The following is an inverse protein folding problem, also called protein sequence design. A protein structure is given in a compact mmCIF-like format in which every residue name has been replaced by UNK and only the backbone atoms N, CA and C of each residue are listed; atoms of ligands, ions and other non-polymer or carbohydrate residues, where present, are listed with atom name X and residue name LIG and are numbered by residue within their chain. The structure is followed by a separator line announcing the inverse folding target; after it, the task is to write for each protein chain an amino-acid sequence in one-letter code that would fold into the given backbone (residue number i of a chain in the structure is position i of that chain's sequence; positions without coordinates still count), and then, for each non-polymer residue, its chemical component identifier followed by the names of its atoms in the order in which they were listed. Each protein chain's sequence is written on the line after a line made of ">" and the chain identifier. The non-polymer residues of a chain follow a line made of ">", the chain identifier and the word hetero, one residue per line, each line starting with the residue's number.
data_IF_123686803332
#
_entry.id   IF_123686803332
#
_cell.length_a   1.000
_cell.length_b   1.000
_cell.length_c   1.000
_cell.angle_alpha   90.00
_cell.angle_beta   90.00
_cell.angle_gamma   90.00
#
_symmetry.space_group_name_H-M   'P 1'
#
loop_
_entity.id
_entity.type
_entity.pdbx_description
1 polymer ?
#
# COMPACT_ATOMS: atom_id res chain seq x y z
N UNK A 1 20.31 -17.81 6.69
CA UNK A 1 19.29 -18.18 6.78
C UNK A 1 18.33 -19.37 7.20
N UNK A 2 19.06 -20.03 7.96
CA UNK A 2 18.86 -21.34 8.67
C UNK A 2 18.40 -21.49 10.30
N UNK A 3 17.10 -21.49 10.49
CA UNK A 3 16.59 -22.07 11.58
C UNK A 3 15.04 -21.47 11.43
N UNK A 4 14.42 -23.08 11.44
CA UNK A 4 12.91 -23.00 10.77
C UNK A 4 12.00 -22.13 11.54
N UNK A 5 11.21 -21.43 10.74
CA UNK A 5 9.46 -20.89 11.37
C UNK A 5 8.82 -21.10 10.20
N UNK A 6 8.58 -22.18 9.49
CA UNK A 6 8.27 -22.53 8.16
C UNK A 6 7.10 -21.68 7.49
N UNK A 7 6.51 -20.95 8.88
CA UNK A 7 4.88 -20.09 8.77
C UNK A 7 4.95 -18.38 8.09
N UNK A 8 6.50 -17.92 8.82
CA UNK A 8 6.63 -16.92 8.15
C UNK A 8 7.51 -16.65 7.34
N UNK A 9 8.11 -17.63 6.02
CA UNK A 9 8.97 -17.54 5.58
C UNK A 9 8.43 -16.98 3.83
N UNK A 10 7.02 -17.09 3.87
CA UNK A 10 6.86 -17.24 3.09
C UNK A 10 6.51 -15.32 2.60
N UNK A 11 6.01 -14.85 3.76
CA UNK A 11 5.61 -13.42 4.45
C UNK A 11 6.88 -12.45 4.57
N UNK A 12 8.16 -12.79 4.73
CA UNK A 12 9.61 -12.15 4.49
C UNK A 12 9.95 -12.33 3.47
N UNK A 13 10.03 -13.39 2.41
CA UNK A 13 10.01 -13.23 1.01
C UNK A 13 9.23 -12.32 0.13
N UNK A 14 7.98 -12.36 0.42
CA UNK A 14 6.81 -11.22 -0.09
C UNK A 14 7.38 -9.92 0.40
N UNK A 15 8.00 -9.44 1.36
CA UNK A 15 7.97 -8.29 1.89
C UNK A 15 9.34 -8.16 1.58
N UNK A 16 10.72 -8.71 0.96
CA UNK A 16 11.81 -8.79 0.44
C UNK A 16 11.68 -8.22 -1.21
N UNK A 17 10.38 -9.06 -1.60
CA UNK A 17 10.20 -9.16 -3.01
C UNK A 17 10.05 -7.10 -3.35
N UNK A 18 8.41 -6.80 -1.84
CA UNK A 18 8.23 -5.47 -2.39
C UNK A 18 9.41 -4.62 -2.56
N UNK A 19 10.07 -4.86 -1.43
CA UNK A 19 11.23 -3.85 -0.61
C UNK A 19 12.75 -3.59 -2.12
N UNK A 20 12.31 -5.37 -2.54
CA UNK A 20 13.29 -5.38 -4.09
C UNK A 20 13.18 -4.34 -5.31
N UNK A 21 11.38 -4.74 -5.50
CA UNK A 21 11.22 -4.08 -6.53
C UNK A 21 10.88 -2.72 -6.46
N UNK A 22 10.52 -1.76 -5.19
CA UNK A 22 10.72 -0.83 -4.75
C UNK A 22 12.43 -0.07 -5.02
N UNK A 23 12.95 -0.85 -4.94
CA UNK A 23 14.74 -0.36 -5.19
C UNK A 23 14.88 -0.20 -6.65
N UNK A 24 14.63 -1.48 -7.19
CA UNK A 24 14.70 -0.98 -8.70
C UNK A 24 14.30 -0.20 -9.32
N UNK A 25 12.88 0.32 -8.77
CA UNK A 25 12.02 1.63 -9.24
C UNK A 25 12.46 2.79 -8.76
N UNK A 26 13.49 2.98 -7.70
CA UNK A 26 13.53 4.06 -7.42
C UNK A 26 14.95 4.71 -8.20
N UNK A 27 15.70 3.99 -8.63
CA UNK A 27 17.01 3.73 -9.96
C UNK A 27 16.29 4.51 -10.94
N UNK A 28 14.77 3.99 -11.77
CA UNK A 28 14.92 4.97 -12.71
C UNK A 28 13.91 6.18 -12.25
N UNK A 29 13.54 6.21 -11.42
CA UNK A 29 12.36 7.57 -10.92
C UNK A 29 13.88 8.19 -10.91
N UNK A 30 14.58 7.72 -10.14
CA UNK A 30 16.54 9.12 -9.73
C UNK A 30 16.53 9.33 -11.28
N UNK A 31 16.93 8.76 -12.38
CA UNK A 31 17.39 9.20 -13.59
C UNK A 31 16.44 9.77 -14.07
N UNK A 32 15.22 9.79 -14.02
CA UNK A 32 14.02 10.11 -14.90
C UNK A 32 13.72 12.18 -13.78
N UNK A 33 14.36 11.93 -13.06
CA UNK A 33 14.25 13.28 -12.14
C UNK A 33 15.13 14.68 -12.69
N UNK A 34 16.38 13.60 -12.61
CA UNK A 34 17.83 14.31 -12.44
C UNK A 34 17.35 14.71 -14.51
N UNK A 35 16.95 13.39 -15.24
CA UNK A 35 16.99 14.05 -16.79
C UNK A 35 15.90 14.86 -17.15
N UNK A 36 14.38 14.73 -16.54
CA UNK A 36 13.78 15.94 -17.41
C UNK A 36 13.34 16.66 -16.42
N UNK A 37 13.46 16.48 -14.54
CA UNK A 37 12.96 17.56 -13.79
C UNK A 37 11.76 18.00 -13.71
N UNK A 38 10.92 16.32 -13.81
CA UNK A 38 9.42 16.15 -13.62
C UNK A 38 9.29 14.88 -13.00
N UNK A 39 8.09 15.15 -11.82
CA UNK A 39 7.83 13.84 -11.03
C UNK A 39 8.03 12.77 -11.89
N UNK A 40 8.67 11.43 -10.97
CA UNK A 40 8.19 10.28 -11.92
C UNK A 40 6.95 9.51 -11.49
N UNK A 41 5.79 10.28 -11.71
CA UNK A 41 4.65 9.71 -11.36
C UNK A 41 4.45 8.23 -12.26
N UNK A 42 4.43 8.39 -13.44
CA UNK A 42 4.34 6.64 -14.06
C UNK A 42 5.05 5.66 -13.30
N UNK A 43 6.40 5.99 -13.23
CA UNK A 43 6.94 4.78 -12.41
C UNK A 43 6.70 4.51 -11.18
N UNK A 44 6.27 5.85 -10.26
CA UNK A 44 5.39 5.20 -9.33
C UNK A 44 4.13 4.61 -8.87
N UNK A 45 3.90 5.01 -9.95
CA UNK A 45 2.07 3.96 -10.48
C UNK A 45 2.12 2.49 -10.70
N UNK A 46 3.63 2.25 -11.85
CA UNK A 46 4.32 1.08 -12.13
C UNK A 46 4.90 0.03 -10.71
N UNK A 47 5.23 1.37 -9.66
CA UNK A 47 5.26 0.35 -8.73
C UNK A 47 4.56 -0.09 -7.88
N UNK A 48 3.44 0.81 -7.48
CA UNK A 48 2.33 0.80 -7.01
C UNK A 48 1.48 -0.51 -6.98
N UNK A 49 1.43 -0.44 -8.44
CA UNK A 49 0.57 -1.66 -9.33
C UNK A 49 0.82 -2.95 -8.93
N UNK A 50 2.39 -3.06 -8.76
CA UNK A 50 3.10 -4.44 -8.37
C UNK A 50 3.15 -4.68 -7.09
N UNK A 51 3.64 -4.03 -6.11
CA UNK A 51 4.07 -4.08 -4.63
C UNK A 51 2.25 -4.10 -3.79
N UNK A 52 1.42 -3.20 -4.32
CA UNK A 52 0.48 -3.05 -3.29
C UNK A 52 -0.59 -4.81 -3.69
N UNK A 53 -0.57 -5.02 -4.89
CA UNK A 53 -1.47 -6.42 -4.41
C UNK A 53 -0.35 -7.23 -3.84
N UNK A 54 0.83 -7.76 -3.51
CA UNK A 54 1.87 -8.43 -2.90
C UNK A 54 1.38 -7.92 -1.65
N UNK A 55 1.19 -6.82 -1.23
CA UNK A 55 0.78 -6.11 0.33
C UNK A 55 -0.61 -7.12 0.80
N UNK A 56 -1.68 -7.03 -0.36
CA UNK A 56 -2.50 -7.89 -0.14
C UNK A 56 -2.31 -9.11 -0.03
N UNK A 57 -1.83 -9.81 -1.05
CA UNK A 57 -1.32 -11.01 -0.53
C UNK A 57 -0.72 -11.52 0.91
N UNK A 58 0.34 -10.62 1.18
CA UNK A 58 0.55 -10.81 2.67
C UNK A 58 -0.32 -10.46 3.36
N UNK A 59 -1.51 -9.75 3.67
CA UNK A 59 -2.72 -9.47 4.48
C UNK A 59 -3.31 -10.94 4.81
N UNK A 60 -3.45 -11.43 3.50
CA UNK A 60 -4.24 -12.85 3.76
C UNK A 60 -2.96 -14.01 3.84
N UNK A 61 -1.45 -13.91 3.63
CA UNK A 61 -0.65 -15.11 4.54
C UNK A 61 -0.95 -15.19 5.87
N UNK A 62 -0.89 -13.83 6.61
CA UNK A 62 -1.22 -13.55 7.85
C UNK A 62 -2.17 -14.22 8.35
N UNK A 63 -3.40 -13.94 8.35
CA UNK A 63 -4.46 -14.48 8.38
C UNK A 63 -5.08 -15.97 7.86
N UNK A 64 -4.08 -16.68 6.79
CA UNK A 64 -4.40 -18.03 6.19
C UNK A 64 -4.73 -19.45 7.47
N UNK A 65 -4.06 -18.82 8.13
CA UNK A 65 -3.60 -19.98 9.32
C UNK A 65 -4.79 -19.22 10.53
N UNK A 66 -5.99 -18.09 10.72
CA UNK A 66 -6.98 -18.14 11.27
C UNK A 66 -8.18 -18.75 10.25
N UNK A 67 -8.14 -18.94 8.60
CA UNK A 67 -9.19 -19.33 8.31
C UNK A 67 -9.52 -18.70 7.18
N UNK A 68 -8.46 -17.48 6.84
CA UNK A 68 -8.67 -16.50 5.47
C UNK A 68 -8.93 -17.00 4.02
N UNK A 69 -10.01 -17.00 3.06
CA UNK A 69 -10.29 -17.35 1.98
C UNK A 69 -9.52 -16.67 1.12
N UNK A 70 -9.07 -17.09 0.21
CA UNK A 70 -8.62 -16.91 -1.23
C UNK A 70 -9.49 -15.86 -1.56
N UNK A 71 -10.94 -15.80 -1.38
CA UNK A 71 -12.05 -15.04 -1.94
C UNK A 71 -11.52 -13.64 -1.45
N UNK A 72 -11.04 -13.35 -0.41
CA UNK A 72 -10.73 -12.64 0.44
C UNK A 72 -9.70 -11.77 0.01
N UNK A 73 -8.26 -12.40 -0.17
CA UNK A 73 -7.36 -11.82 -1.08
C UNK A 73 -7.48 -11.41 -2.67
N UNK A 74 -8.14 -12.01 -3.15
CA UNK A 74 -8.51 -11.38 -4.98
C UNK A 74 -9.19 -10.53 -4.47
N UNK A 75 -10.34 -10.42 -3.54
CA UNK A 75 -11.47 -9.35 -3.53
C UNK A 75 -10.23 -7.92 -3.07
N UNK A 76 -9.07 -7.55 -2.45
CA UNK A 76 -8.22 -7.11 -2.14
C UNK A 76 -7.73 -6.36 -3.50
N UNK A 77 -7.23 -8.16 -4.21
CA UNK A 77 -6.25 -7.20 -5.09
C UNK A 77 -6.98 -6.54 -6.60
N UNK A 78 -8.02 -6.69 -6.39
CA UNK A 78 -9.03 -6.25 -7.20
C UNK A 78 -9.71 -4.81 -7.11
N UNK A 79 -9.57 -4.86 -5.51
CA UNK A 79 -10.10 -2.95 -5.36
C UNK A 79 -8.37 -2.20 -5.21
N UNK A 80 -7.50 -3.11 -5.15
CA UNK A 80 -6.22 -2.25 -4.76
C UNK A 80 -6.04 -1.77 -6.46
N UNK A 81 -5.76 -2.53 -7.45
CA UNK A 81 -6.17 -2.39 -9.08
C UNK A 81 -6.91 -1.19 -9.20
N UNK A 82 -8.22 -1.56 -8.68
CA UNK A 82 -9.42 -0.33 -8.95
C UNK A 82 -8.87 1.20 -8.26
N UNK A 83 -8.03 0.98 -7.14
CA UNK A 83 -7.88 2.42 -6.37
C UNK A 83 -6.46 2.86 -7.54
N UNK A 84 -5.64 2.00 -7.33
CA UNK A 84 -4.44 2.24 -8.06
C UNK A 84 -5.12 3.22 -9.46
N UNK A 85 -5.58 2.09 -10.80
CA UNK A 85 -6.03 2.49 -11.94
C UNK A 85 -6.78 4.03 -11.65
N UNK A 86 -7.50 4.27 -11.20
CA UNK A 86 -8.29 5.41 -10.91
C UNK A 86 -7.06 5.97 -10.37
N UNK A 87 -6.71 6.39 -9.14
CA UNK A 87 -5.59 7.54 -9.12
C UNK A 87 -4.58 7.19 -10.04
N UNK A 88 -4.10 7.30 -11.17
CA UNK A 88 -2.81 7.18 -12.12
C UNK A 88 -3.93 8.12 -13.20
N UNK A 89 -5.43 7.63 -13.51
CA UNK A 89 -6.25 8.36 -14.56
C UNK A 89 -6.34 10.11 -13.82
N UNK A 90 -6.77 9.81 -12.59
CA UNK A 90 -7.07 11.48 -12.30
C UNK A 90 -5.22 11.95 -12.02
N UNK A 91 -4.49 11.29 -11.80
CA UNK A 91 -3.10 12.52 -11.78
C UNK A 91 -2.53 12.59 -13.09
N UNK A 92 -2.68 11.77 -13.90
CA UNK A 92 -1.63 11.75 -15.15
C UNK A 92 -2.34 11.61 -16.32
N UNK A 93 -3.72 11.46 -16.62
CA UNK A 93 -4.90 10.97 -17.85
C UNK A 93 -5.68 12.43 -17.66
N UNK A 94 -6.40 12.63 -16.62
CA UNK A 94 -7.45 13.65 -16.55
C UNK A 94 -7.46 14.94 -15.71
N UNK A 95 -6.33 15.34 -15.97
CA UNK A 95 -5.31 16.46 -14.85
C UNK A 95 -6.18 17.62 -14.64
N UNK A 96 -7.20 18.26 -15.04
CA UNK A 96 -7.51 19.12 -15.80
C UNK A 96 -9.29 19.31 -15.02
N UNK A 97 -9.77 20.91 -14.27
CA UNK A 97 -11.17 20.63 -13.92
C UNK A 97 -11.53 19.89 -13.26
N UNK A 98 -12.77 19.02 -13.20
CA UNK A 98 -13.43 18.14 -12.01
C UNK A 98 -12.45 16.94 -11.93
N UNK A 99 -11.80 16.58 -13.23
CA UNK A 99 -10.58 15.09 -13.46
C UNK A 99 -10.37 14.41 -12.27
N UNK A 100 -9.38 15.29 -11.40
CA UNK A 100 -8.18 14.77 -10.63
C UNK A 100 -9.59 14.60 -9.25
N UNK A 101 -10.59 15.52 -8.73
CA UNK A 101 -11.09 15.35 -7.82
C UNK A 101 -12.39 14.20 -7.93
N UNK A 102 -13.16 14.03 -9.17
CA UNK A 102 -13.31 12.80 -9.66
C UNK A 102 -13.04 11.36 -9.69
N UNK A 103 -11.73 11.47 -10.26
CA UNK A 103 -11.01 10.61 -10.28
C UNK A 103 -10.21 10.08 -8.77
N UNK A 104 -9.78 10.70 -8.13
CA UNK A 104 -9.20 10.87 -6.62
C UNK A 104 -10.75 10.27 -5.87
N UNK A 105 -11.59 10.42 -6.08
CA UNK A 105 -12.60 10.34 -5.17
C UNK A 105 -13.13 8.50 -6.01
N UNK A 106 -13.04 8.06 -6.87
CA UNK A 106 -13.25 6.69 -6.96
C UNK A 106 -12.12 5.48 -6.39
N UNK A 107 -10.68 6.46 -6.71
CA UNK A 107 -9.73 5.53 -6.13
C UNK A 107 -9.87 5.43 -4.29
N UNK A 108 -10.40 6.47 -3.85
CA UNK A 108 -10.25 6.90 -2.22
C UNK A 108 -11.46 5.94 -1.70
N UNK A 109 -12.46 5.66 -2.13
CA UNK A 109 -13.51 4.92 -2.03
C UNK A 109 -13.11 3.25 -2.29
N UNK A 110 -12.36 2.88 -3.47
CA UNK A 110 -11.95 1.75 -3.48
C UNK A 110 -10.85 1.59 -2.08
N UNK A 111 -10.33 2.40 -1.82
CA UNK A 111 -9.08 2.59 -0.49
C UNK A 111 -9.64 2.22 0.86
N UNK A 112 -11.25 2.96 1.11
CA UNK A 112 -12.08 2.77 2.04
C UNK A 112 -12.87 1.48 2.29
N UNK A 113 -12.91 1.07 1.11
CA UNK A 113 -13.74 -0.60 1.07
C UNK A 113 -12.44 -1.41 1.39
N UNK A 114 -11.67 -1.48 0.92
CA UNK A 114 -10.26 -2.14 1.37
C UNK A 114 -10.16 -2.00 2.93
N UNK A 115 -9.64 -1.15 3.75
CA UNK A 115 -9.87 -0.41 5.24
C UNK A 115 -11.26 -1.41 5.78
N UNK A 116 -12.22 -1.04 4.95
CA UNK A 116 -13.69 -1.73 6.12
C UNK A 116 -13.37 -3.12 5.84
N UNK A 117 -13.02 -3.09 4.70
CA UNK A 117 -12.59 -5.28 4.52
C UNK A 117 -11.73 -6.19 5.78
N UNK A 118 -10.88 -5.07 6.29
CA UNK A 118 -9.51 -5.47 7.08
C UNK A 118 -9.95 -5.11 8.11
N UNK A 119 -10.49 -3.84 8.25
CA UNK A 119 -11.19 -3.51 10.40
C UNK A 119 -12.49 -4.43 10.35
N UNK A 120 -13.26 -3.91 9.88
CA UNK A 120 -14.50 -4.30 10.17
C UNK A 120 -15.39 -5.71 9.27
N UNK A 121 -14.87 -5.88 8.75
CA UNK A 121 -15.10 -7.55 7.92
C UNK A 121 -14.47 -8.42 8.58
N UNK A 122 -14.88 -9.87 7.76
CA UNK A 122 -14.33 -11.19 8.25
C UNK A 122 -12.69 -10.89 8.45
N UNK A 123 -11.88 -10.47 7.74
CA UNK A 123 -10.92 -10.80 8.82
C UNK A 123 -10.55 -10.21 9.60
N UNK A 124 -11.21 -8.81 10.36
CA UNK A 124 -10.81 -8.92 12.32
C UNK A 124 -11.89 -10.36 12.86
N UNK A 125 -12.53 -10.50 12.65
CA UNK A 125 -13.07 -11.73 13.10
C UNK A 125 -12.29 -13.14 13.45
N UNK A 126 -11.89 -13.23 12.17
CA UNK A 126 -10.59 -14.41 11.95
C UNK A 126 -8.98 -14.19 13.13
N UNK A 127 -8.90 -12.35 12.83
CA UNK A 127 -7.61 -12.46 13.46
C UNK A 127 -8.41 -12.48 15.23
N UNK A 128 -9.10 -12.25 15.61
CA UNK A 128 -9.39 -12.27 16.51
C UNK A 128 -9.65 -13.40 17.24
N UNK A 129 -10.38 -14.49 16.60
CA UNK A 129 -10.63 -16.07 16.88
C UNK A 129 -8.85 -16.67 16.75
N UNK A 130 -8.19 -16.41 16.10
CA UNK A 130 -6.49 -16.52 16.38
C UNK A 130 -5.65 -16.30 17.51
N UNK A 131 -5.65 -15.16 17.64
CA UNK A 131 -5.57 -14.46 18.96
C UNK A 131 -3.86 -14.20 18.76
N UNK A 132 -3.42 -13.73 19.59
CA UNK A 132 -1.67 -14.02 20.00
C UNK A 132 -1.00 -13.01 18.85
N UNK A 133 -0.20 -13.65 18.39
CA UNK A 133 1.09 -13.13 17.75
C UNK A 133 0.20 -12.90 15.97
N UNK A 134 -0.66 -13.52 15.67
CA UNK A 134 -2.00 -12.97 14.90
C UNK A 134 -2.64 -12.24 14.51
N UNK A 135 -3.29 -11.54 16.01
CA UNK A 135 -3.86 -10.57 16.16
C UNK A 135 -3.33 -9.55 16.35
N UNK A 136 -1.68 -9.75 16.54
CA UNK A 136 -1.13 -8.09 16.75
C UNK A 136 -0.88 -8.11 15.55
N UNK A 137 -0.32 -8.83 14.85
CA UNK A 137 -0.13 -8.76 13.19
C UNK A 137 -0.86 -8.07 12.38
N UNK A 138 -1.96 -8.59 12.40
CA UNK A 138 -3.37 -7.60 12.00
C UNK A 138 -3.75 -6.79 12.20
N UNK A 139 -3.63 -6.22 13.63
CA UNK A 139 -3.62 -4.69 14.48
C UNK A 139 -2.72 -4.02 13.91
N UNK A 140 -1.58 -4.39 13.50
CA UNK A 140 -0.04 -3.94 12.91
C UNK A 140 -0.23 -3.22 11.51
N UNK A 141 -1.01 -4.46 10.91
CA UNK A 141 -1.02 -4.08 9.38
C UNK A 141 -2.14 -3.70 8.86
N UNK A 142 -3.74 -3.61 9.68
CA UNK A 142 -4.76 -2.86 9.58
C UNK A 142 -4.62 -1.03 10.10
N UNK A 143 -3.42 -1.28 10.68
CA UNK A 143 -2.50 0.47 10.89
C UNK A 143 -1.87 1.38 9.51
N UNK A 144 -0.95 0.02 9.12
CA UNK A 144 -0.45 0.34 7.80
C UNK A 144 -1.15 0.70 6.68
N UNK A 145 -2.63 0.19 6.60
CA UNK A 145 -3.17 0.32 5.30
C UNK A 145 -4.36 1.58 6.04
N UNK A 146 -4.30 1.76 7.33
CA UNK A 146 -5.22 3.14 7.40
C UNK A 146 -4.48 4.51 7.87
N UNK A 147 -3.69 4.22 8.04
CA UNK A 147 -2.26 5.75 8.62
C UNK A 147 -1.92 5.92 7.72
N UNK A 148 -0.94 4.51 6.86
CA UNK A 148 0.45 4.69 6.12
C UNK A 148 -0.23 4.59 4.82
N UNK A 149 -1.00 4.20 4.43
CA UNK A 149 -1.49 4.31 3.10
C UNK A 149 -2.43 5.84 3.12
N UNK A 150 -2.95 6.45 4.10
CA UNK A 150 -3.41 7.92 3.69
C UNK A 150 -2.81 9.08 3.40
N UNK A 151 -1.17 8.50 3.48
CA UNK A 151 -0.07 9.41 3.04
C UNK A 151 -0.51 9.65 1.64
N UNK A 152 -0.59 8.20 0.46
CA UNK A 152 -0.55 8.54 -0.95
C UNK A 152 -1.72 9.46 -1.47
N UNK A 153 -2.81 9.22 -0.73
CA UNK A 153 -4.05 9.91 -0.88
C UNK A 153 -3.55 12.31 -0.36
N UNK A 154 -2.60 11.92 0.18
CA UNK A 154 -2.36 13.47 0.72
C UNK A 154 -1.35 13.69 -0.80
N UNK A 155 -0.43 12.84 -0.81
CA UNK A 155 0.31 12.96 -1.93
C UNK A 155 0.13 13.82 -3.52
N UNK A 156 -0.91 12.59 -3.78
CA UNK A 156 -1.86 12.76 -4.42
C UNK A 156 -2.59 14.15 -4.75
N UNK A 157 -3.38 14.54 -3.64
CA UNK A 157 -3.59 16.08 -3.28
C UNK A 157 -2.92 17.18 -3.25
N UNK A 158 -1.43 17.22 -3.30
CA UNK A 158 -0.50 18.18 -3.43
C UNK A 158 -0.37 18.17 -4.86
N UNK A 159 -0.30 17.10 -5.42
CA UNK A 159 0.20 17.20 -7.23
C UNK A 159 -0.97 17.22 -7.88
N UNK A 160 -2.17 17.38 -7.41
CA UNK A 160 -3.61 17.73 -8.49
C UNK A 160 -4.34 18.85 -8.04
N UNK A 161 -4.86 19.55 -9.10
CA UNK A 161 -5.44 20.90 -8.84
C UNK A 161 -6.94 19.68 -8.74
N UNK A 162 -7.56 20.77 -7.35
CA UNK A 162 -9.17 20.68 -7.24
C UNK A 162 -9.32 21.54 -5.37
N UNK A 163 -10.39 21.29 -5.09
CA UNK A 163 -11.09 22.15 -4.08
C UNK A 163 -10.16 21.78 -3.16
N UNK A 164 -8.89 21.36 -2.87
CA UNK A 164 -8.16 20.69 -2.03
C UNK A 164 -6.65 21.65 -2.37
N UNK A 165 -6.42 22.25 -3.60
CA UNK A 165 -5.44 22.91 -3.45
C UNK A 165 -5.06 24.45 -2.37
N UNK A 166 -5.97 24.42 -2.28
CA UNK A 166 -5.74 25.81 -0.90
C UNK A 166 -5.45 25.06 0.15
N UNK A 167 -5.58 23.78 0.63
CA UNK A 167 -5.26 23.11 1.51
C UNK A 167 -3.49 22.54 1.63
N UNK A 168 -3.44 21.57 0.11
CA UNK A 168 -2.37 20.81 0.25
C UNK A 168 -1.24 21.32 -1.12
N UNK A 169 -2.01 22.48 -1.54
CA UNK A 169 -0.93 23.07 -2.78
C UNK A 169 0.05 23.92 -2.12
N UNK A 170 1.51 23.66 -3.24
CA UNK A 170 2.57 23.58 -2.76
C UNK A 170 3.36 22.72 -1.58
N UNK A 171 2.85 21.75 -1.55
CA UNK A 171 3.64 21.00 -1.09
C UNK A 171 4.24 19.83 -1.92
N UNK A 172 5.19 19.68 -1.64
CA UNK A 172 6.37 18.81 -2.55
C UNK A 172 6.06 17.24 -2.16
N UNK A 173 4.43 16.91 -3.41
CA UNK A 173 4.40 15.28 -3.64
C UNK A 173 5.73 14.30 -3.53
N UNK A 174 6.84 14.85 -4.49
CA UNK A 174 7.24 13.72 -4.76
C UNK A 174 8.25 12.98 -3.29
N UNK A 175 8.57 13.95 -2.20
CA UNK A 175 8.69 13.93 -0.73
C UNK A 175 7.51 13.20 -0.13
N UNK A 176 5.94 13.66 -0.23
CA UNK A 176 5.12 12.72 0.46
C UNK A 176 5.30 11.49 0.33
N UNK A 177 5.10 10.83 -1.10
CA UNK A 177 5.67 10.04 -1.75
C UNK A 177 6.82 9.16 -1.47
N UNK A 178 7.78 9.49 -1.35
CA UNK A 178 9.27 8.98 -0.55
C UNK A 178 9.16 8.81 0.59
N UNK A 179 8.29 9.76 1.36
CA UNK A 179 8.22 9.08 3.02
C UNK A 179 7.05 8.31 2.89
N UNK A 180 5.93 8.09 2.09
CA UNK A 180 5.17 6.89 1.85
C UNK A 180 5.60 5.49 1.80
N UNK A 181 6.53 5.49 0.53
CA UNK A 181 7.15 4.84 0.10
C UNK A 181 8.07 3.76 1.83
N UNK A 182 9.01 4.42 2.00
CA UNK A 182 9.78 4.25 3.21
C UNK A 182 9.11 3.76 4.53
N UNK A 183 8.04 4.33 4.81
CA UNK A 183 6.88 3.94 5.63
C UNK A 183 6.52 2.38 5.36
N UNK A 184 5.61 2.39 4.49
CA UNK A 184 5.19 1.25 4.30
C UNK A 184 5.44 0.09 3.26
N UNK A 185 6.57 0.26 2.69
CA UNK A 185 7.60 -1.25 2.25
C UNK A 185 8.82 -1.49 3.03
N UNK A 186 9.18 -0.15 3.72
CA UNK A 186 10.64 -0.80 4.78
C UNK A 186 10.18 -1.18 5.95
N UNK A 187 9.23 0.14 6.55
CA UNK A 187 8.53 0.07 7.81
C UNK A 187 7.33 -1.23 7.74
N UNK A 188 6.86 -1.47 6.55
CA UNK A 188 6.08 -2.98 6.49
C UNK A 188 6.72 -4.07 6.76
N UNK A 189 8.03 -4.40 6.19
CA UNK A 189 8.79 -5.39 5.89
C UNK A 189 9.20 -5.64 7.03
N UNK A 190 10.01 -4.62 7.76
CA UNK A 190 10.74 -4.81 9.51
C UNK A 190 9.39 -5.22 10.43
N UNK A 191 8.14 -4.99 10.30
CA UNK A 191 7.04 -5.00 11.40
C UNK A 191 6.74 -6.92 11.10
N UNK A 192 6.60 -7.05 9.65
CA UNK A 192 6.99 -8.81 9.41
C UNK A 192 7.82 -9.47 10.20
N UNK A 193 8.89 -8.57 9.75
CA UNK A 193 10.15 -9.79 10.24
C UNK A 193 10.41 -9.64 11.91
N UNK A 194 9.70 -8.31 12.63
CA UNK A 194 9.70 -8.71 13.89
C UNK A 194 8.64 -9.41 14.19
N UNK A 195 7.59 -9.84 14.08
CA UNK A 195 6.63 -10.69 14.36
C UNK A 195 7.05 -12.12 13.98
N UNK A 196 7.69 -11.95 13.25
CA UNK A 196 8.36 -13.48 12.71
C UNK A 196 9.40 -14.06 14.01
N UNK A 197 10.54 -13.22 14.26
CA UNK A 197 11.00 -13.11 15.29
C UNK A 197 10.62 -13.49 16.73
N UNK A 198 9.73 -12.84 16.94
CA UNK A 198 8.46 -12.67 18.23
C UNK A 198 8.03 -13.85 18.40
N UNK A 199 7.65 -14.48 16.89
CA UNK A 199 6.75 -15.78 17.23
C UNK A 199 7.55 -17.25 17.70
N UNK A 200 8.65 -17.32 17.93
CA UNK A 200 9.47 -18.37 18.76
C UNK A 200 9.13 -18.48 19.98
#
# INVERSE_FOLDING_TARGET
>A
MNSHDNKWRTSILVSGLITFIAAVHYWYMREYWITNQTSPTFFRYVDWILTVPLMCVEFYLILKAAGATTKLMWRMIMLSVVMLVAGYLGEAVYTTGVGPAAWGLISGIAYFVIVYDIWMGEAKKLATSAGGATLSAHNMLCKFVLIGWAIYPIGYMAGTEGWYSGIFGGLEMDVIYNVGDAINKIGFGLVVYNLAVQSK
#
